data_IF_111377743678
#
_entry.id   IF_111377743678
#
_cell.length_a   1.000
_cell.length_b   1.000
_cell.length_c   1.000
_cell.angle_alpha   90.00
_cell.angle_beta   90.00
_cell.angle_gamma   90.00
#
_symmetry.space_group_name_H-M   'P 1'
#
loop_
_entity.id
_entity.type
_entity.pdbx_description
1 polymer ?
#
# COMPACT_ATOMS: atom_id res chain seq x y z
N UNK A 1 9.21 4.41 -22.75
CA UNK A 1 9.06 2.73 -22.14
C UNK A 1 9.28 2.07 -20.57
N UNK A 2 9.70 2.85 -19.03
CA UNK A 2 9.74 2.84 -18.00
C UNK A 2 8.26 3.48 -17.57
N UNK A 3 7.82 4.31 -18.05
CA UNK A 3 6.05 4.91 -17.72
C UNK A 3 5.33 4.25 -18.41
N UNK A 4 4.94 3.37 -19.54
CA UNK A 4 4.50 2.92 -20.03
C UNK A 4 4.19 1.46 -19.28
N UNK A 5 5.36 0.73 -18.95
CA UNK A 5 5.28 -0.08 -17.59
C UNK A 5 4.97 -0.46 -16.66
N UNK A 6 4.75 1.05 -15.65
CA UNK A 6 4.42 1.61 -14.70
C UNK A 6 2.94 1.35 -15.06
N UNK A 7 2.42 2.21 -15.80
CA UNK A 7 1.53 2.44 -16.18
C UNK A 7 0.34 0.83 -16.88
N UNK A 8 0.90 0.34 -17.43
CA UNK A 8 0.76 -1.31 -17.06
C UNK A 8 0.33 -2.15 -16.13
N UNK A 9 1.07 -1.72 -15.37
CA UNK A 9 1.36 -2.45 -13.68
C UNK A 9 0.29 -2.11 -13.17
N UNK A 10 0.23 -0.40 -12.91
CA UNK A 10 -0.80 -0.09 -12.26
C UNK A 10 -2.43 -0.59 -12.70
N UNK A 11 -2.34 -0.56 -14.23
CA UNK A 11 -3.55 -0.94 -14.64
C UNK A 11 -3.83 -2.80 -13.83
N UNK A 12 -2.99 -3.88 -14.13
CA UNK A 12 -2.94 -4.71 -14.35
C UNK A 12 -3.10 -5.39 -12.54
N UNK A 13 -2.43 -4.40 -11.81
CA UNK A 13 -2.77 -4.17 -10.05
C UNK A 13 -4.43 -3.99 -9.50
N UNK A 14 -5.00 -2.98 -10.13
CA UNK A 14 -6.37 -2.30 -9.92
C UNK A 14 -7.34 -3.54 -10.55
N UNK A 15 -7.17 -4.45 -11.42
CA UNK A 15 -7.45 -5.41 -12.26
C UNK A 15 -8.04 -6.98 -11.13
N UNK A 16 -6.77 -6.67 -10.97
CA UNK A 16 -6.36 -7.66 -9.56
C UNK A 16 -7.54 -7.77 -8.12
N UNK A 17 -7.67 -6.29 -8.09
CA UNK A 17 -8.28 -5.83 -6.68
C UNK A 17 -9.81 -6.94 -6.98
N UNK A 18 -10.27 -6.56 -7.73
CA UNK A 18 -11.76 -6.97 -8.11
C UNK A 18 -12.18 -8.40 -7.78
N UNK A 19 -11.04 -9.55 -8.24
CA UNK A 19 -11.18 -11.32 -8.00
C UNK A 19 -10.71 -11.48 -6.45
N UNK A 20 -9.66 -10.79 -6.08
CA UNK A 20 -9.11 -10.86 -5.05
C UNK A 20 -10.21 -10.73 -3.85
N UNK A 21 -10.97 -9.33 -4.18
CA UNK A 21 -12.27 -8.64 -3.52
C UNK A 21 -13.12 -9.73 -3.17
N UNK A 22 -13.39 -10.59 -4.68
CA UNK A 22 -14.38 -11.17 -5.12
C UNK A 22 -13.98 -12.79 -4.18
N UNK A 23 -12.67 -13.00 -3.94
CA UNK A 23 -12.50 -14.44 -3.22
C UNK A 23 -12.61 -14.00 -1.86
N UNK A 24 -12.04 -13.14 -0.94
CA UNK A 24 -12.19 -12.66 0.34
C UNK A 24 -13.76 -12.51 0.80
N UNK A 25 -14.44 -12.12 -0.05
CA UNK A 25 -16.16 -12.30 -0.01
C UNK A 25 -16.47 -13.53 0.34
N UNK A 26 -16.00 -14.73 -1.09
CA UNK A 26 -16.24 -15.95 -1.20
C UNK A 26 -16.02 -17.00 0.46
N UNK A 27 -14.88 -16.78 0.49
CA UNK A 27 -14.43 -17.34 1.89
C UNK A 27 -15.20 -16.53 3.18
N UNK A 28 -16.25 -15.46 3.12
CA UNK A 28 -16.87 -15.45 4.70
C UNK A 28 -17.49 -16.18 4.41
N UNK A 29 -18.15 -16.57 3.50
CA UNK A 29 -19.24 -18.10 3.23
C UNK A 29 -18.98 -19.16 3.61
N UNK A 30 -17.88 -19.61 3.97
CA UNK A 30 -17.31 -21.26 3.88
C UNK A 30 -17.30 -21.36 5.14
N UNK A 31 -17.50 -22.54 5.27
CA UNK A 31 -17.39 -23.14 6.56
C UNK A 31 -16.18 -23.07 7.44
N UNK A 32 -16.37 -22.49 9.05
CA UNK A 32 -14.88 -22.24 9.74
C UNK A 32 -13.96 -23.72 9.61
N UNK A 33 -13.02 -22.99 9.00
CA UNK A 33 -12.10 -24.61 8.69
C UNK A 33 -10.89 -24.14 8.28
N UNK A 34 -9.78 -25.15 8.68
CA UNK A 34 -8.40 -24.65 8.24
C UNK A 34 -8.10 -24.19 6.69
N UNK A 35 -8.80 -24.83 5.90
CA UNK A 35 -8.83 -24.51 4.89
C UNK A 35 -9.48 -23.27 4.48
N UNK A 36 -10.62 -22.33 4.81
CA UNK A 36 -10.90 -21.13 4.86
C UNK A 36 -9.90 -20.26 5.49
N UNK A 37 -9.10 -20.63 6.62
CA UNK A 37 -8.24 -19.63 7.18
C UNK A 37 -6.73 -19.59 6.34
N UNK A 38 -6.53 -20.77 5.30
CA UNK A 38 -5.00 -20.83 4.60
C UNK A 38 -5.84 -19.86 3.63
N UNK A 39 -6.58 -20.09 2.89
CA UNK A 39 -7.26 -19.48 1.70
C UNK A 39 -7.53 -17.56 1.89
N UNK A 40 -7.92 -17.56 3.25
CA UNK A 40 -7.53 -16.12 3.35
C UNK A 40 -6.15 -15.49 3.57
N UNK A 41 -5.66 -16.24 4.31
CA UNK A 41 -4.11 -16.35 4.45
C UNK A 41 -3.37 -15.92 2.95
N UNK A 42 -3.48 -16.53 2.27
CA UNK A 42 -2.52 -16.96 0.78
C UNK A 42 -3.36 -15.25 -0.05
N UNK A 43 -4.39 -15.42 0.10
CA UNK A 43 -5.47 -13.83 -0.34
C UNK A 43 -4.64 -12.83 0.03
N UNK A 44 -4.27 -12.51 1.22
CA UNK A 44 -3.64 -11.63 1.82
C UNK A 44 -2.16 -11.35 1.35
N UNK A 45 -1.47 -12.29 1.59
CA UNK A 45 -0.48 -12.46 0.78
C UNK A 45 -0.14 -12.18 -0.95
N UNK A 46 -1.08 -12.51 -1.45
CA UNK A 46 -1.03 -11.92 -2.93
C UNK A 46 -1.31 -10.69 -3.36
N UNK A 47 -2.30 -10.24 -1.89
CA UNK A 47 -2.80 -8.74 -2.28
C UNK A 47 -1.50 -8.06 -1.78
N UNK A 48 -0.68 -8.18 -0.72
CA UNK A 48 0.31 -7.95 -0.10
C UNK A 48 1.76 -7.40 -1.66
N UNK A 49 1.78 -8.66 -2.24
CA UNK A 49 2.76 -8.93 -3.01
C UNK A 49 2.55 -8.38 -4.59
N UNK A 50 1.28 -7.26 -4.49
CA UNK A 50 0.73 -6.83 -5.61
C UNK A 50 1.01 -5.53 -5.01
N UNK A 51 0.70 -4.71 -4.08
CA UNK A 51 1.16 -3.69 -3.36
C UNK A 51 2.66 -3.18 -3.61
N UNK A 52 3.40 -4.42 -2.98
CA UNK A 52 4.96 -4.35 -3.27
C UNK A 52 5.22 -4.12 -4.66
N UNK A 53 5.05 -5.08 -5.38
CA UNK A 53 5.35 -4.88 -6.91
C UNK A 53 5.33 -3.44 -7.36
N UNK A 54 3.96 -2.65 -6.84
CA UNK A 54 3.43 -1.11 -7.57
C UNK A 54 4.90 -0.21 -7.07
N UNK A 55 4.68 -0.67 -5.33
CA UNK A 55 5.64 0.04 -4.83
C UNK A 55 6.54 -0.07 -5.41
N UNK A 56 7.23 -0.71 -5.56
CA UNK A 56 9.01 -0.87 -6.40
C UNK A 56 9.17 -0.23 -7.72
N UNK A 57 8.07 -0.39 -8.35
CA UNK A 57 7.60 0.45 -9.66
C UNK A 57 7.82 1.30 -10.13
N UNK A 58 7.01 2.17 -8.69
CA UNK A 58 6.74 3.48 -8.39
C UNK A 58 8.39 4.07 -8.30
N UNK A 59 8.47 3.60 -7.16
CA UNK A 59 10.31 3.89 -6.75
C UNK A 59 11.22 3.85 -8.09
N UNK A 60 11.25 2.76 -9.08
CA UNK A 60 11.96 2.45 -10.05
C UNK A 60 11.67 3.83 -11.10
N UNK A 61 10.76 3.88 -10.94
CA UNK A 61 10.32 5.37 -12.28
C UNK A 61 9.86 6.59 -11.81
N UNK A 62 10.00 6.90 -10.36
CA UNK A 62 10.12 8.11 -10.09
C UNK A 62 11.32 9.03 -10.36
N UNK A 63 10.80 9.49 -11.16
CA UNK A 63 12.08 10.95 -11.53
C UNK A 63 12.38 11.26 -9.63
N UNK A 64 13.19 11.06 -9.13
CA UNK A 64 13.76 11.58 -8.28
C UNK A 64 13.49 12.96 -8.07
N UNK A 65 12.57 13.44 -7.24
CA UNK A 65 12.33 15.02 -7.23
C UNK A 65 13.49 15.18 -6.78
N UNK A 66 13.98 16.21 -7.24
CA UNK A 66 15.34 16.80 -7.12
C UNK A 66 15.70 17.00 -5.77
N UNK A 67 16.25 17.07 -5.46
CA UNK A 67 17.10 17.16 -3.53
C UNK A 67 16.52 18.53 -3.48
N UNK A 68 15.43 19.07 -3.06
CA UNK A 68 15.52 19.69 -1.91
C UNK A 68 16.20 20.58 -0.70
N UNK A 69 16.27 21.91 -0.47
CA UNK A 69 16.82 22.46 1.03
C UNK A 69 15.69 22.17 1.68
N UNK A 70 15.82 21.33 3.06
CA UNK A 70 14.32 21.45 3.91
C UNK A 70 14.97 22.08 5.21
N UNK A 71 14.07 22.63 6.29
CA UNK A 71 14.01 23.27 7.31
C UNK A 71 13.86 22.07 7.70
N UNK A 72 14.47 21.33 8.93
CA UNK A 72 14.58 20.16 9.50
C UNK A 72 13.51 20.22 10.32
N UNK A 73 13.99 21.81 11.49
CA UNK A 73 13.08 21.97 12.88
C UNK A 73 11.39 22.43 12.19
N UNK A 74 11.56 23.05 11.32
CA UNK A 74 10.27 23.51 10.58
C UNK A 74 9.25 22.26 10.33
N UNK A 75 9.91 21.12 9.77
CA UNK A 75 9.33 20.25 9.45
C UNK A 75 8.88 18.71 10.34
N UNK A 76 9.64 19.37 11.49
CA UNK A 76 9.47 18.30 13.15
C UNK A 76 8.50 19.09 13.54
N UNK A 77 8.72 20.38 13.51
CA UNK A 77 7.47 21.04 14.07
C UNK A 77 5.52 21.07 13.61
N UNK A 78 5.60 20.88 12.25
CA UNK A 78 4.50 20.62 11.39
C UNK A 78 4.09 19.59 11.45
N UNK A 79 5.29 18.17 11.96
CA UNK A 79 4.28 16.64 11.65
C UNK A 79 3.97 16.46 13.71
N UNK A 80 4.53 17.51 14.57
CA UNK A 80 4.02 17.04 15.94
C UNK A 80 2.85 18.11 15.84
N UNK A 81 2.77 19.15 15.24
CA UNK A 81 1.65 19.48 14.94
C UNK A 81 0.36 18.68 14.75
N UNK A 82 0.65 18.13 13.25
CA UNK A 82 -0.46 16.99 12.43
C UNK A 82 -0.61 16.18 13.95
N UNK A 83 0.38 15.26 14.27
CA UNK A 83 0.29 13.93 15.35
C UNK A 83 -0.51 14.69 17.03
N UNK A 84 -0.59 16.14 17.11
CA UNK A 84 -1.41 16.37 18.28
C UNK A 84 -3.04 16.98 18.18
N UNK A 85 -2.90 17.65 16.12
CA UNK A 85 -4.18 17.46 15.94
C UNK A 85 -5.48 16.64 15.69
N UNK A 86 -4.41 15.59 15.50
CA UNK A 86 -5.23 14.44 15.73
C UNK A 86 -5.45 13.41 17.04
N UNK A 87 -5.02 14.04 18.01
CA UNK A 87 -5.52 13.71 19.54
C UNK A 87 -4.03 13.08 20.12
N UNK A 88 -2.98 12.39 19.21
CA UNK A 88 -1.99 11.63 19.72
C UNK A 88 -0.78 12.55 20.25
N UNK A 89 -0.53 12.12 21.30
CA UNK A 89 0.23 13.05 22.10
C UNK A 89 1.82 12.46 21.55
N UNK A 90 2.42 13.68 21.68
CA UNK A 90 4.40 13.63 20.89
C UNK A 90 4.66 13.74 22.36
N UNK A 91 5.91 13.30 22.36
CA UNK A 91 7.27 13.51 23.55
C UNK A 91 8.53 13.76 22.67
N UNK A 92 9.33 14.54 23.12
CA UNK A 92 10.17 15.23 22.58
C UNK A 92 11.72 13.87 23.11
#
# INVERSE_FOLDING_TARGET
HLAERMQILGAISHDLQTPITRMKLRSEFMDDSAGRDKLTHDLQEVEQLVRDGLAYARSAGAATEPPARIDLDAFLDSLVCDYTDIGKPVTL
#
